data_IF_243106135859
#
_entry.id   IF_243106135859
#
_cell.length_a   1.000
_cell.length_b   1.000
_cell.length_c   1.000
_cell.angle_alpha   90.00
_cell.angle_beta   90.00
_cell.angle_gamma   90.00
#
_symmetry.space_group_name_H-M   'P 1'
#
loop_
_entity.id
_entity.type
_entity.pdbx_description
1 polymer ?
#
# COMPACT_ATOMS: atom_id res chain seq x y z
N UNK A 1 -3.23 -25.67 20.23
CA UNK A 1 -2.09 -24.95 19.24
C UNK A 1 -2.12 -25.20 18.07
N UNK A 2 -2.32 -24.63 17.54
CA UNK A 2 -2.32 -24.66 15.85
C UNK A 2 -1.21 -24.87 15.64
N UNK A 3 -0.83 -26.22 15.00
CA UNK A 3 0.22 -26.37 13.94
C UNK A 3 0.04 -26.13 12.71
N UNK A 4 0.37 -24.81 12.26
CA UNK A 4 0.06 -24.66 10.78
C UNK A 4 1.70 -23.92 10.88
N UNK A 5 1.98 -23.98 9.02
CA UNK A 5 2.92 -23.36 8.56
C UNK A 5 3.00 -22.30 8.74
N UNK A 6 4.39 -21.79 9.32
CA UNK A 6 4.61 -20.09 9.70
C UNK A 6 5.41 -19.25 9.11
N UNK A 7 4.71 -18.26 8.32
CA UNK A 7 5.76 -18.01 7.06
C UNK A 7 6.17 -16.35 8.01
N UNK A 8 7.59 -16.03 7.78
CA UNK A 8 7.86 -14.72 7.97
C UNK A 8 7.96 -14.03 6.72
N UNK A 9 7.38 -12.69 7.16
CA UNK A 9 7.39 -11.85 6.11
C UNK A 9 8.15 -10.21 6.62
N UNK A 10 9.08 -9.92 5.72
CA UNK A 10 9.70 -8.66 6.08
C UNK A 10 8.70 -7.49 5.21
N UNK A 11 8.38 -6.42 5.12
CA UNK A 11 8.87 -5.05 4.64
C UNK A 11 9.13 -3.84 4.67
N UNK A 12 9.93 -3.47 4.06
CA UNK A 12 10.63 -2.21 4.46
C UNK A 12 10.85 -1.44 3.15
N UNK A 13 10.10 0.36 3.35
CA UNK A 13 10.78 1.30 2.31
C UNK A 13 12.32 1.20 2.29
N UNK A 14 12.67 0.92 1.41
CA UNK A 14 14.21 0.91 1.42
C UNK A 14 15.05 2.34 0.73
N UNK A 15 14.05 3.67 0.57
CA UNK A 15 14.58 4.42 0.61
C UNK A 15 15.31 4.63 -1.03
N UNK A 16 14.57 5.79 -1.38
CA UNK A 16 15.14 5.74 -2.80
C UNK A 16 15.44 7.51 -3.03
N UNK A 17 16.52 7.40 -3.27
CA UNK A 17 17.35 9.20 -2.93
C UNK A 17 16.88 10.12 -4.43
N UNK A 18 16.84 9.74 -5.57
CA UNK A 18 15.88 9.80 -6.53
C UNK A 18 14.51 10.48 -6.25
N UNK A 19 13.85 10.58 -5.33
CA UNK A 19 12.56 10.92 -4.80
C UNK A 19 12.75 12.52 -4.15
N UNK A 20 13.92 12.59 -3.93
CA UNK A 20 14.57 14.10 -3.00
C UNK A 20 14.86 15.40 -3.38
N UNK A 21 14.95 16.40 -3.52
CA UNK A 21 15.75 17.27 -3.88
C UNK A 21 16.89 17.68 -3.49
N UNK A 22 18.06 18.45 -4.09
CA UNK A 22 19.24 18.54 -3.34
C UNK A 22 18.96 19.62 -2.25
N UNK A 23 17.91 20.49 -2.14
CA UNK A 23 17.89 20.55 -0.54
C UNK A 23 16.99 20.14 0.65
N UNK A 24 16.47 19.21 -0.09
CA UNK A 24 15.71 17.82 0.79
C UNK A 24 17.23 17.28 1.41
N UNK A 25 17.58 16.59 0.67
CA UNK A 25 18.68 15.93 0.69
C UNK A 25 20.22 16.24 1.45
N UNK A 26 19.68 17.55 1.50
CA UNK A 26 21.25 18.41 2.81
C UNK A 26 20.29 18.89 3.43
N UNK A 27 19.11 18.43 4.08
CA UNK A 27 18.42 19.02 5.37
C UNK A 27 17.86 17.52 5.67
N UNK A 28 17.82 16.80 5.17
CA UNK A 28 16.57 15.41 5.83
C UNK A 28 17.80 14.61 6.13
N UNK A 29 18.83 14.54 6.02
CA UNK A 29 20.07 13.43 6.29
C UNK A 29 21.85 13.54 6.32
N UNK A 30 22.20 13.10 7.62
CA UNK A 30 23.92 12.92 7.54
C UNK A 30 24.55 12.98 5.95
N UNK A 31 25.86 13.63 5.87
CA UNK A 31 26.31 13.36 4.44
C UNK A 31 27.35 11.88 4.42
N UNK A 32 26.85 11.18 5.61
CA UNK A 32 27.19 9.86 5.42
C UNK A 32 26.52 8.77 4.80
N UNK A 33 24.83 9.51 4.68
CA UNK A 33 24.08 8.86 3.62
C UNK A 33 24.13 8.95 2.44
N UNK A 34 25.36 10.00 1.79
CA UNK A 34 25.65 9.67 0.33
C UNK A 34 26.08 9.02 -0.61
N UNK A 35 27.07 8.03 0.37
CA UNK A 35 28.12 6.79 -0.07
C UNK A 35 27.57 5.54 0.15
N UNK A 36 26.62 5.14 -0.55
CA UNK A 36 25.32 4.22 -1.18
C UNK A 36 25.72 2.85 -0.73
N UNK A 37 27.19 2.56 -0.44
CA UNK A 37 27.73 1.38 0.20
C UNK A 37 27.54 0.73 1.29
N UNK A 38 27.55 1.01 2.21
CA UNK A 38 27.28 0.87 3.63
C UNK A 38 25.64 0.24 4.01
N UNK A 39 24.45 1.53 3.62
CA UNK A 39 23.46 1.39 3.63
C UNK A 39 22.70 0.19 2.69
N UNK A 40 23.28 -0.32 2.05
CA UNK A 40 23.48 -1.34 0.69
C UNK A 40 23.36 -2.60 1.82
N UNK A 41 24.72 -2.93 2.11
CA UNK A 41 25.04 -3.50 3.05
C UNK A 41 24.44 -3.88 4.20
N UNK A 42 23.50 -2.71 4.99
CA UNK A 42 23.07 -2.81 5.93
C UNK A 42 21.54 -3.95 5.78
N UNK A 43 20.99 -3.43 4.39
CA UNK A 43 19.93 -3.83 3.95
C UNK A 43 19.82 -5.42 3.59
N UNK A 44 20.93 -5.76 3.24
CA UNK A 44 21.27 -7.19 3.03
C UNK A 44 21.50 -7.93 4.01
N UNK A 45 21.95 -7.39 5.31
CA UNK A 45 22.36 -8.33 6.54
C UNK A 45 21.19 -8.21 7.46
N UNK A 46 19.87 -6.88 7.26
CA UNK A 46 18.63 -7.42 7.35
C UNK A 46 18.06 -7.96 6.91
N UNK A 47 17.79 -8.51 5.53
CA UNK A 47 17.15 -9.31 4.60
C UNK A 47 17.52 -10.88 5.24
N UNK A 48 18.94 -11.23 4.95
CA UNK A 48 19.69 -12.45 4.86
C UNK A 48 19.69 -12.80 6.29
N UNK A 49 19.96 -12.13 7.54
CA UNK A 49 19.66 -12.46 8.85
C UNK A 49 18.30 -12.87 9.42
N UNK A 50 17.69 -12.44 8.48
CA UNK A 50 16.06 -12.29 10.06
C UNK A 50 15.44 -13.87 9.25
N UNK A 51 16.11 -14.71 8.81
CA UNK A 51 15.39 -15.98 7.38
C UNK A 51 13.76 -15.72 7.36
N UNK A 52 13.73 -15.07 6.42
CA UNK A 52 12.68 -14.34 6.05
C UNK A 52 11.76 -15.37 4.81
N UNK A 53 10.51 -15.12 4.56
CA UNK A 53 10.05 -16.15 3.28
C UNK A 53 9.22 -15.18 2.38
N UNK A 54 8.92 -13.94 2.83
CA UNK A 54 8.55 -12.91 1.87
C UNK A 54 8.79 -11.80 2.42
N UNK A 55 9.81 -11.08 1.03
CA UNK A 55 10.06 -9.52 1.52
C UNK A 55 9.37 -8.98 0.23
N UNK A 56 8.62 -8.12 1.26
CA UNK A 56 7.98 -6.52 0.36
C UNK A 56 8.86 -5.35 0.48
N UNK A 57 9.45 -4.41 -0.68
CA UNK A 57 10.35 -3.67 -0.77
C UNK A 57 9.29 -2.53 -1.05
N UNK A 58 9.66 -0.85 -0.62
CA UNK A 58 9.32 0.24 -1.48
C UNK A 58 9.93 1.08 -2.00
N UNK A 59 9.81 1.70 -2.84
CA UNK A 59 11.28 2.46 -3.07
C UNK A 59 12.31 2.48 -3.50
N UNK A 60 12.01 0.72 -4.90
CA UNK A 60 12.80 0.12 -5.35
C UNK A 60 13.11 0.97 -6.44
N UNK A 61 14.85 1.69 -6.80
CA UNK A 61 14.96 1.80 -8.27
C UNK A 61 15.21 1.00 -9.28
N UNK A 62 15.50 1.02 -10.46
CA UNK A 62 15.99 0.35 -11.59
C UNK A 62 17.05 -0.35 -11.17
N UNK A 63 18.46 0.30 -10.35
CA UNK A 63 19.20 -0.32 -10.80
C UNK A 63 19.34 -1.38 -9.21
N UNK A 64 19.14 -0.79 -8.33
CA UNK A 64 18.93 -1.79 -7.19
C UNK A 64 18.00 -3.16 -7.48
N UNK A 65 17.12 -2.54 -8.05
CA UNK A 65 16.58 -4.07 -8.79
C UNK A 65 17.31 -5.37 -9.28
N UNK A 66 18.59 -4.57 -10.48
CA UNK A 66 19.81 -5.78 -10.70
C UNK A 66 20.11 -5.99 -9.42
N UNK A 67 20.48 -5.63 -8.59
CA UNK A 67 21.71 -5.63 -8.06
C UNK A 67 20.89 -6.91 -6.86
N UNK A 68 19.34 -6.55 -6.49
CA UNK A 68 18.70 -7.43 -5.65
C UNK A 68 18.30 -8.80 -6.74
N UNK A 69 18.10 -8.84 -7.61
CA UNK A 69 18.02 -9.72 -8.34
C UNK A 69 19.10 -11.14 -8.33
N UNK A 70 20.35 -10.46 -8.30
CA UNK A 70 21.95 -11.43 -8.70
C UNK A 70 21.11 -11.59 -6.70
N UNK A 71 21.43 -10.56 -5.35
CA UNK A 71 21.60 -11.19 -4.29
C UNK A 71 20.34 -11.77 -4.03
N UNK A 72 19.54 -11.74 -4.10
CA UNK A 72 18.37 -12.81 -3.81
C UNK A 72 18.09 -14.16 -4.50
N UNK A 73 18.52 -13.96 -5.52
CA UNK A 73 18.77 -15.48 -6.28
C UNK A 73 19.95 -16.47 -5.59
N UNK A 74 21.09 -15.40 -5.16
CA UNK A 74 22.29 -16.36 -4.23
C UNK A 74 21.61 -16.86 -2.93
N UNK A 75 20.82 -16.12 -2.97
CA UNK A 75 20.13 -16.11 -1.10
C UNK A 75 18.67 -17.08 -1.44
N UNK A 76 17.83 -18.01 -2.71
CA UNK A 76 16.74 -19.35 -2.95
C UNK A 76 15.70 -17.98 -2.93
N UNK A 77 15.63 -16.81 -2.92
CA UNK A 77 14.57 -16.04 -3.19
C UNK A 77 14.47 -15.39 -5.05
N UNK A 78 13.45 -15.51 -5.33
CA UNK A 78 12.32 -14.87 -6.89
C UNK A 78 12.17 -13.37 -6.51
N UNK A 79 13.18 -12.73 -7.05
CA UNK A 79 12.36 -11.41 -7.17
C UNK A 79 11.16 -10.81 -7.84
N UNK A 80 10.22 -10.63 -7.59
CA UNK A 80 9.09 -9.79 -8.24
C UNK A 80 8.82 -8.48 -8.81
N UNK A 81 9.36 -8.25 -10.12
CA UNK A 81 9.18 -6.71 -10.54
C UNK A 81 8.00 -6.64 -11.66
N UNK A 82 7.53 -5.26 -11.57
CA UNK A 82 6.36 -4.86 -12.33
C UNK A 82 6.95 -5.27 -13.51
N UNK A 83 7.50 -5.25 -14.03
CA UNK A 83 8.56 -5.10 -15.64
C UNK A 83 8.42 -6.21 -15.83
N UNK A 84 7.95 -7.54 -15.30
CA UNK A 84 8.06 -8.93 -16.08
C UNK A 84 7.21 -9.69 -16.24
N UNK A 85 5.83 -9.84 -16.42
CA UNK A 85 4.87 -10.40 -16.39
C UNK A 85 5.03 -11.47 -17.49
N UNK A 86 5.85 -12.60 -16.77
CA UNK A 86 5.63 -14.11 -17.34
C UNK A 86 4.01 -15.33 -17.40
N UNK A 87 3.69 -15.08 -18.34
CA UNK A 87 2.69 -15.85 -18.46
C UNK A 87 2.51 -17.32 -18.43
N UNK A 88 3.70 -17.77 -17.79
CA UNK A 88 4.00 -19.44 -18.03
C UNK A 88 4.26 -19.82 -16.50
N UNK A 89 4.35 -19.35 -15.30
CA UNK A 89 5.11 -19.27 -14.26
C UNK A 89 3.44 -19.97 -13.00
N UNK A 90 3.96 -20.47 -12.53
CA UNK A 90 2.73 -21.14 -11.64
C UNK A 90 2.36 -19.76 -10.59
N UNK A 91 2.53 -18.44 -10.74
CA UNK A 91 2.25 -17.25 -10.33
C UNK A 91 1.28 -16.26 -11.12
N UNK A 92 0.47 -15.52 -10.79
CA UNK A 92 -0.50 -14.58 -11.12
C UNK A 92 -0.39 -13.42 -10.23
N UNK A 93 0.07 -12.37 -11.01
CA UNK A 93 0.33 -11.19 -10.98
C UNK A 93 -0.57 -10.08 -11.72
N UNK A 94 -1.09 -8.93 -10.52
CA UNK A 94 -1.54 -7.98 -11.16
C UNK A 94 -1.09 -6.48 -10.54
N UNK A 95 -0.50 -5.41 -11.48
CA UNK A 95 0.00 -4.24 -10.98
C UNK A 95 -1.37 -3.18 -10.86
N UNK A 96 -1.40 -2.56 -9.85
CA UNK A 96 -2.30 -1.85 -9.31
C UNK A 96 -2.36 -0.27 -10.60
N UNK A 97 -3.18 -0.24 -10.94
CA UNK A 97 -3.25 1.04 -12.19
C UNK A 97 -4.75 2.29 -11.25
N UNK A 98 -3.62 3.28 -11.12
CA UNK A 98 -5.08 4.26 -10.07
C UNK A 98 -5.65 4.56 -11.02
N UNK A 99 -5.55 5.45 -12.47
CA UNK A 99 -6.41 6.01 -12.89
C UNK A 99 -7.47 5.24 -13.51
N UNK A 100 -7.63 3.45 -14.17
CA UNK A 100 -8.44 2.70 -14.30
C UNK A 100 -9.56 2.28 -12.63
N UNK A 101 -8.84 2.34 -11.79
CA UNK A 101 -9.83 2.02 -10.49
C UNK A 101 -10.40 3.12 -10.55
N UNK A 102 -10.28 4.70 -10.16
CA UNK A 102 -10.86 5.59 -10.10
C UNK A 102 -12.00 5.41 -11.28
N UNK A 103 -11.40 5.71 -12.51
CA UNK A 103 -12.21 5.32 -13.24
C UNK A 103 -13.73 4.63 -13.21
N UNK A 104 -12.97 3.05 -12.70
CA UNK A 104 -14.33 1.94 -12.99
C UNK A 104 -15.26 2.21 -11.66
N UNK A 105 -13.93 2.94 -10.67
CA UNK A 105 -14.92 2.56 -8.94
C UNK A 105 -16.02 4.23 -8.75
N UNK A 106 -15.55 5.28 -9.78
CA UNK A 106 -15.85 6.38 -9.23
C UNK A 106 -16.68 7.49 -10.67
N UNK A 107 -16.38 7.12 -11.78
CA UNK A 107 -16.62 8.09 -12.93
C UNK A 107 -18.16 8.44 -12.32
N UNK A 108 -19.03 7.70 -11.97
CA UNK A 108 -20.49 7.61 -11.46
C UNK A 108 -20.93 8.73 -10.91
N UNK A 109 -19.63 9.40 -9.99
CA UNK A 109 -19.52 10.71 -9.41
C UNK A 109 -19.36 11.53 -9.88
N UNK A 110 -19.28 11.83 -11.29
CA UNK A 110 -18.96 12.98 -12.15
C UNK A 110 -19.82 12.88 -13.01
N UNK A 111 -20.66 12.14 -13.83
CA UNK A 111 -21.45 12.21 -14.36
C UNK A 111 -23.07 12.28 -14.63
N UNK A 112 -23.22 12.01 -13.11
CA UNK A 112 -24.23 12.05 -12.35
C UNK A 112 -24.64 13.20 -11.85
N UNK A 113 -23.63 14.03 -11.48
CA UNK A 113 -23.30 15.23 -10.91
C UNK A 113 -23.35 16.56 -11.44
N UNK A 114 -22.85 16.64 -12.94
CA UNK A 114 -22.31 17.50 -13.36
C UNK A 114 -21.72 18.97 -12.55
N UNK A 115 -20.82 18.60 -11.56
CA UNK A 115 -20.24 18.85 -10.08
C UNK A 115 -19.03 19.35 -10.93
N UNK A 116 -18.63 20.71 -10.59
CA UNK A 116 -16.97 20.83 -10.90
C UNK A 116 -15.89 20.05 -10.26
N UNK A 117 -16.39 20.45 -9.03
CA UNK A 117 -15.80 20.14 -7.51
C UNK A 117 -15.64 19.21 -7.72
N UNK A 118 -16.13 17.78 -7.83
CA UNK A 118 -16.45 16.69 -7.78
C UNK A 118 -15.23 16.14 -9.00
N UNK A 119 -15.57 16.47 -9.92
CA UNK A 119 -14.43 15.95 -11.31
C UNK A 119 -13.02 16.91 -11.00
N UNK A 120 -13.04 17.81 -10.09
CA UNK A 120 -11.77 18.02 -9.72
C UNK A 120 -10.98 16.92 -9.13
N UNK A 121 -11.79 16.75 -7.95
CA UNK A 121 -11.84 15.67 -6.97
C UNK A 121 -11.16 14.32 -7.99
N UNK A 122 -11.62 14.19 -8.71
CA UNK A 122 -11.47 12.92 -9.37
C UNK A 122 -9.97 12.59 -10.22
N UNK A 123 -9.87 13.68 -10.88
CA UNK A 123 -9.15 14.10 -11.38
C UNK A 123 -7.84 14.08 -10.72
N UNK A 124 -7.77 14.93 -9.79
CA UNK A 124 -7.24 14.65 -8.36
C UNK A 124 -6.48 13.43 -8.39
N UNK A 125 -7.30 12.37 -7.44
CA UNK A 125 -7.37 11.26 -7.00
C UNK A 125 -5.98 10.68 -8.34
N UNK A 126 -6.89 10.88 -9.98
CA UNK A 126 -6.03 9.91 -10.67
C UNK A 126 -4.86 10.35 -10.92
N UNK A 127 -4.61 11.51 -10.95
CA UNK A 127 -3.07 12.33 -10.96
C UNK A 127 -1.93 12.18 -9.77
N UNK A 128 -2.44 11.95 -8.44
CA UNK A 128 -1.62 11.27 -7.35
C UNK A 128 -1.63 10.18 -7.97
N UNK A 129 -0.57 9.51 -7.99
CA UNK A 129 -0.04 8.02 -8.39
C UNK A 129 -0.04 7.16 -6.74
N UNK A 130 -0.54 6.33 -6.95
CA UNK A 130 0.19 5.48 -5.79
C UNK A 130 -0.07 3.84 -6.69
N UNK A 131 0.86 3.19 -5.92
CA UNK A 131 1.77 2.21 -6.32
C UNK A 131 1.17 0.41 -5.79
N UNK A 132 0.51 -0.55 -6.36
CA UNK A 132 0.50 -1.41 -5.58
C UNK A 132 0.68 -3.04 -6.56
N UNK A 133 1.46 -4.26 -6.05
CA UNK A 133 1.79 -5.05 -6.82
C UNK A 133 1.09 -6.13 -5.86
N UNK A 134 0.30 -6.77 -6.76
CA UNK A 134 -0.45 -7.77 -5.94
C UNK A 134 -0.41 -9.65 -6.73
N UNK A 135 0.40 -10.24 -6.19
CA UNK A 135 0.98 -11.28 -6.34
C UNK A 135 0.02 -12.64 -5.54
N UNK A 136 -0.24 -13.95 -6.23
CA UNK A 136 -0.97 -14.96 -5.80
C UNK A 136 0.08 -15.89 -5.45
N UNK A 137 0.22 -16.92 -4.62
CA UNK A 137 1.21 -18.30 -4.71
C UNK A 137 0.35 -19.39 -4.01
N UNK A 138 1.02 -20.15 -4.83
CA UNK A 138 0.33 -21.34 -4.22
C UNK A 138 1.73 -21.69 -3.55
N UNK A 139 1.21 -22.51 -2.61
CA UNK A 139 1.44 -23.17 -0.97
C UNK A 139 2.01 -24.00 -1.51
N UNK A 140 0.98 -25.10 -1.91
CA UNK A 140 0.64 -26.47 -1.84
C UNK A 140 -0.72 -26.26 -2.63
N UNK A 141 -1.18 -28.12 -3.12
CA UNK A 141 -2.05 -28.18 -4.04
C UNK A 141 -3.59 -27.64 -3.18
N UNK A 142 -3.87 -26.56 -3.88
CA UNK A 142 -5.15 -25.67 -3.97
C UNK A 142 -5.19 -25.11 -2.58
N UNK A 143 -3.95 -24.92 -2.05
CA UNK A 143 -3.95 -23.81 -0.98
C UNK A 143 -2.91 -21.98 -1.01
N UNK A 144 -3.12 -21.45 -1.18
CA UNK A 144 -3.07 -20.50 -2.02
C UNK A 144 -2.59 -18.85 -1.18
N UNK A 145 -1.93 -18.26 -1.09
CA UNK A 145 -1.23 -16.97 -0.07
C UNK A 145 -1.82 -15.78 -1.02
N UNK A 146 -3.22 -14.48 -1.27
CA UNK A 146 -2.48 -13.59 -1.81
C UNK A 146 -1.52 -12.54 -1.45
N UNK A 147 -1.05 -11.50 -2.00
CA UNK A 147 -0.27 -10.72 -1.32
C UNK A 147 -0.37 -9.11 -2.09
N UNK A 148 -0.30 -8.21 -1.27
CA UNK A 148 -0.81 -6.51 -1.90
C UNK A 148 0.68 -6.21 -1.28
N UNK A 149 1.47 -5.41 -2.25
CA UNK A 149 2.57 -4.60 -1.65
C UNK A 149 2.23 -3.29 -1.86
N UNK A 150 1.70 -2.10 -1.27
CA UNK A 150 2.03 -1.15 -1.54
C UNK A 150 2.80 -0.19 -1.40
N UNK A 151 2.42 1.48 -1.77
CA UNK A 151 3.20 2.82 -1.08
C UNK A 151 2.20 3.58 -1.86
N UNK A 152 1.27 3.99 -0.92
CA UNK A 152 0.28 5.21 -1.45
C UNK A 152 0.67 6.58 -1.42
N UNK A 153 -0.04 7.78 -1.41
CA UNK A 153 0.45 8.77 -1.32
C UNK A 153 1.17 9.45 -0.34
N UNK A 154 2.32 10.23 -0.53
CA UNK A 154 2.81 10.66 0.71
C UNK A 154 2.27 11.93 1.53
N UNK A 155 1.75 12.47 0.82
CA UNK A 155 1.26 14.04 1.68
C UNK A 155 0.40 14.20 2.31
N UNK A 156 1.08 14.71 3.67
CA UNK A 156 0.21 14.79 4.65
C UNK A 156 -1.23 15.93 4.75
N UNK A 157 -1.26 16.34 3.39
CA UNK A 157 -2.18 17.53 3.56
C UNK A 157 -3.55 16.82 2.78
N UNK A 158 -3.53 15.57 2.28
CA UNK A 158 -4.41 14.95 1.37
C UNK A 158 -4.65 13.59 1.51
N UNK A 159 -5.50 13.70 3.29
CA UNK A 159 -5.62 12.42 3.72
C UNK A 159 -6.89 11.84 3.24
N UNK A 160 -7.37 12.56 2.51
CA UNK A 160 -8.77 11.48 1.69
C UNK A 160 -7.97 11.04 0.95
N UNK A 161 -7.30 11.63 -0.45
CA UNK A 161 -6.65 10.60 -1.55
C UNK A 161 -6.12 9.46 -0.91
N UNK A 162 -5.14 9.01 0.41
CA UNK A 162 -4.49 8.34 1.05
C UNK A 162 -5.53 7.01 0.90
N UNK A 163 -6.93 7.94 1.89
CA UNK A 163 -7.53 7.03 2.19
C UNK A 163 -8.68 6.25 0.99
N UNK A 164 -8.59 7.00 -0.27
CA UNK A 164 -9.17 6.52 -1.34
C UNK A 164 -8.64 6.15 -2.15
N UNK A 165 -7.00 5.85 -2.46
CA UNK A 165 -6.54 4.79 -2.95
C UNK A 165 -6.50 3.62 -2.11
N UNK A 166 -5.67 3.79 -0.49
CA UNK A 166 -6.51 2.41 -0.01
C UNK A 166 -7.51 1.86 -0.36
N UNK A 167 -8.52 2.34 -0.25
CA UNK A 167 -9.99 1.81 -0.54
C UNK A 167 -9.97 0.96 -1.75
N UNK A 168 -9.68 1.87 -2.53
CA UNK A 168 -9.50 1.30 -4.29
C UNK A 168 -8.47 0.08 -4.37
N UNK A 169 -6.83 -0.19 -4.13
CA UNK A 169 -6.04 -1.01 -3.94
C UNK A 169 -6.94 -1.97 -2.70
N UNK A 170 -7.23 -1.84 -2.28
CA UNK A 170 -7.95 -3.12 -1.22
C UNK A 170 -9.06 -4.01 -2.49
N UNK A 171 -9.97 -2.91 -2.84
CA UNK A 171 -10.93 -3.67 -3.66
C UNK A 171 -10.34 -4.40 -5.04
N UNK A 172 -9.52 -3.70 -5.51
CA UNK A 172 -8.73 -3.93 -6.95
C UNK A 172 -7.82 -5.32 -6.45
N UNK A 173 -7.71 -5.62 -5.07
CA UNK A 173 -7.12 -7.16 -4.72
C UNK A 173 -8.16 -7.84 -4.72
N UNK A 174 -9.36 -7.83 -4.27
CA UNK A 174 -10.10 -8.59 -3.55
C UNK A 174 -10.80 -9.26 -4.74
N UNK A 175 -11.03 -8.10 -5.76
CA UNK A 175 -11.36 -8.57 -7.48
C UNK A 175 -10.26 -9.93 -7.79
N UNK A 176 -9.14 -9.70 -8.02
CA UNK A 176 -7.82 -10.11 -8.28
C UNK A 176 -7.68 -11.52 -7.72
N UNK A 177 -7.78 -11.30 -6.50
CA UNK A 177 -8.10 -12.95 -5.73
C UNK A 177 -9.41 -13.70 -6.60
N UNK A 178 -10.69 -12.63 -6.48
CA UNK A 178 -11.53 -13.58 -7.27
C UNK A 178 -11.90 -14.15 -8.19
N UNK A 179 -11.48 -13.18 -8.86
CA UNK A 179 -11.35 -13.29 -10.85
C UNK A 179 -10.08 -14.43 -11.21
N UNK A 180 -8.99 -14.53 -10.37
CA UNK A 180 -8.17 -15.35 -10.73
C UNK A 180 -8.02 -16.62 -10.07
N UNK A 181 -8.71 -17.11 -8.98
CA UNK A 181 -8.70 -18.15 -8.08
C UNK A 181 -10.41 -18.26 -7.45
N UNK A 182 -11.17 -19.23 -8.53
CA UNK A 182 -12.15 -20.06 -8.60
C UNK A 182 -12.36 -20.86 -7.46
N UNK A 183 -13.39 -21.39 -7.04
CA UNK A 183 -13.59 -22.60 -6.21
C UNK A 183 -13.02 -23.08 -5.36
N UNK A 184 -11.91 -22.21 -4.77
CA UNK A 184 -11.47 -22.05 -3.54
C UNK A 184 -12.47 -21.26 -2.01
N UNK A 185 -12.60 -21.63 -0.91
CA UNK A 185 -13.13 -21.30 -0.08
C UNK A 185 -12.75 -20.49 0.90
N UNK A 186 -11.54 -20.24 1.08
CA UNK A 186 -10.70 -19.61 1.87
C UNK A 186 -9.47 -19.24 1.25
N UNK A 187 -8.47 -17.80 1.16
CA UNK A 187 -7.32 -17.54 0.83
C UNK A 187 -7.04 -16.29 1.80
N UNK A 188 -5.74 -16.57 2.21
CA UNK A 188 -5.66 -15.98 3.15
C UNK A 188 -4.63 -14.68 2.50
N UNK A 189 -4.70 -13.35 2.86
CA UNK A 189 -4.63 -12.50 2.23
C UNK A 189 -3.42 -11.62 2.99
N UNK A 190 -2.47 -10.82 2.59
CA UNK A 190 -1.59 -9.69 3.16
C UNK A 190 -1.01 -8.62 2.50
N UNK A 191 -2.14 -7.96 3.07
CA UNK A 191 -1.81 -6.18 2.66
C UNK A 191 -0.73 -5.66 3.42
N UNK A 192 0.21 -5.10 2.93
CA UNK A 192 1.37 -4.74 3.12
C UNK A 192 2.14 -3.66 2.43
N UNK A 193 2.51 -2.72 3.18
CA UNK A 193 3.65 -1.68 2.37
C UNK A 193 4.07 -0.53 3.15
N UNK A 194 3.87 0.36 2.57
CA UNK A 194 4.25 2.33 2.84
C UNK A 194 2.90 2.75 2.93
N UNK A 195 2.17 3.05 3.99
CA UNK A 195 0.98 3.53 3.70
C UNK A 195 0.86 5.29 4.05
N UNK A 196 2.00 5.77 4.28
CA UNK A 196 2.25 6.99 4.86
C UNK A 196 1.11 7.62 5.54
N UNK A 197 0.31 6.59 6.59
CA UNK A 197 0.02 7.08 7.00
C UNK A 197 -0.14 6.57 9.33
N UNK A 198 -0.39 7.55 9.89
CA UNK A 198 -0.12 6.99 11.25
C UNK A 198 -2.03 6.39 11.57
N UNK A 199 -1.48 5.52 12.46
CA UNK A 199 -2.66 4.94 13.52
C UNK A 199 -3.65 6.08 13.44
N UNK A 200 -3.46 6.87 13.90
CA UNK A 200 -4.11 8.45 14.72
C UNK A 200 -3.83 9.51 13.72
N UNK A 201 -4.87 10.30 13.98
CA UNK A 201 -5.12 11.82 13.36
C UNK A 201 -3.97 12.53 14.25
N UNK A 202 -3.32 12.99 14.01
CA UNK A 202 -2.30 14.34 14.91
C UNK A 202 -3.11 15.55 15.44
N UNK A 203 -4.07 15.54 16.13
CA UNK A 203 -4.56 15.82 16.77
C UNK A 203 -3.46 17.22 17.65
N UNK A 204 -3.42 18.82 17.27
CA UNK A 204 -2.09 19.45 18.07
C UNK A 204 -2.83 19.90 19.59
N UNK A 205 -4.07 19.46 20.09
CA UNK A 205 -4.69 20.35 21.11
C UNK A 205 -3.94 18.77 22.48
N UNK A 206 -3.88 18.81 23.06
CA UNK A 206 -4.03 18.16 24.02
C UNK A 206 -5.46 17.16 25.06
N UNK A 207 -6.28 17.74 24.32
CA UNK A 207 -7.99 17.26 25.10
C UNK A 207 -8.72 16.72 23.78
N UNK A 208 -8.50 16.42 23.06
CA UNK A 208 -9.44 15.38 21.75
C UNK A 208 -9.02 14.10 21.90
N UNK A 209 -10.08 13.57 21.55
CA UNK A 209 -10.66 11.71 21.54
C UNK A 209 -9.57 11.30 20.38
N UNK A 210 -8.66 10.74 20.50
CA UNK A 210 -7.49 10.00 19.58
C UNK A 210 -8.64 9.79 18.68
N UNK A 211 -8.72 9.90 17.59
CA UNK A 211 -9.54 9.68 15.74
C UNK A 211 -8.75 9.00 15.26
N UNK A 212 -8.65 7.89 15.03
CA UNK A 212 -8.02 6.71 14.19
C UNK A 212 -7.89 7.27 12.75
N UNK A 213 -6.79 7.27 11.71
CA UNK A 213 -6.73 8.02 10.69
C UNK A 213 -7.60 6.72 9.85
N UNK A 214 -8.11 7.63 8.66
CA UNK A 214 -9.19 7.11 8.13
C UNK A 214 -8.21 5.61 7.06
N UNK A 215 -7.29 5.86 6.80
CA UNK A 215 -6.57 4.54 6.03
C UNK A 215 -6.54 3.52 6.72
N UNK A 216 -6.22 3.96 8.60
CA UNK A 216 -6.02 2.75 9.59
C UNK A 216 -7.46 2.28 10.02
N UNK A 217 -8.37 2.88 10.30
CA UNK A 217 -9.68 2.63 10.53
C UNK A 217 -9.96 1.43 9.43
N UNK A 218 -10.29 2.26 7.61
CA UNK A 218 -10.55 0.91 6.62
C UNK A 218 -9.85 -0.06 7.10
N UNK A 219 -9.08 -0.31 7.01
CA UNK A 219 -8.34 -1.38 7.00
C UNK A 219 -8.61 -2.43 8.30
N UNK A 220 -8.62 -1.83 9.49
CA UNK A 220 -8.92 -2.60 10.90
C UNK A 220 -10.42 -3.06 11.00
N UNK A 221 -10.82 -1.78 10.45
CA UNK A 221 -12.56 -2.38 10.98
C UNK A 221 -13.40 -2.50 9.53
N UNK A 222 -12.65 -1.93 8.34
CA UNK A 222 -13.65 -2.49 7.18
C UNK A 222 -14.30 -1.53 6.65
N UNK A 223 -14.51 -0.44 7.28
CA UNK A 223 -15.86 0.66 7.16
C UNK A 223 -15.22 1.87 7.35
N UNK A 224 -15.12 2.57 6.79
CA UNK A 224 -15.13 4.42 7.12
C UNK A 224 -17.05 5.26 7.01
N UNK A 225 -16.68 5.94 7.37
CA UNK A 225 -18.45 6.54 7.54
C UNK A 225 -18.25 8.11 7.10
N UNK A 226 -19.16 8.83 6.52
CA UNK A 226 -18.75 9.80 5.97
C UNK A 226 -19.11 10.63 6.68
N UNK A 227 -18.85 10.81 7.75
CA UNK A 227 -18.68 11.34 9.39
C UNK A 227 -17.23 11.75 9.76
N UNK A 228 -16.48 11.10 9.26
CA UNK A 228 -15.18 10.73 9.14
C UNK A 228 -14.53 11.70 9.26
N UNK A 229 -13.77 12.10 9.61
CA UNK A 229 -12.61 13.79 9.30
C UNK A 229 -11.76 13.42 8.09
N UNK A 230 -11.04 12.08 7.68
CA UNK A 230 -10.48 12.03 6.04
C UNK A 230 -11.77 11.84 5.38
N UNK A 231 -13.05 11.35 5.33
CA UNK A 231 -13.83 11.38 4.62
C UNK A 231 -13.81 12.85 3.57
N UNK A 232 -14.39 12.90 2.25
CA UNK A 232 -14.22 13.86 1.62
C UNK A 232 -15.64 14.94 2.14
N UNK A 233 -16.74 13.95 2.31
CA UNK A 233 -17.85 15.03 2.65
C UNK A 233 -17.51 15.32 3.80
N UNK A 234 -16.69 15.30 4.74
CA UNK A 234 -16.14 16.01 5.84
C UNK A 234 -14.67 17.61 5.72
N UNK A 235 -13.92 16.74 4.99
CA UNK A 235 -12.79 17.29 4.93
C UNK A 235 -12.93 18.55 3.86
N UNK A 236 -13.76 18.36 2.67
CA UNK A 236 -14.02 19.36 1.88
C UNK A 236 -15.04 20.44 1.94
N UNK A 237 -15.14 20.38 3.21
CA UNK A 237 -16.68 21.16 3.38
C UNK A 237 -17.88 21.36 2.45
N UNK A 238 -18.05 20.70 1.55
CA UNK A 238 -18.76 21.13 -0.05
C UNK A 238 -19.65 20.02 0.37
N UNK A 239 -20.89 20.49 0.27
CA UNK A 239 -22.17 19.30 -0.05
C UNK A 239 -22.05 18.46 -0.96
N UNK A 240 -21.69 18.63 -2.49
CA UNK A 240 -21.06 17.71 -3.75
C UNK A 240 -20.88 16.73 -3.07
N UNK A 241 -20.06 16.60 -1.97
CA UNK A 241 -19.44 15.38 -1.60
C UNK A 241 -19.97 14.41 -0.61
N UNK A 242 -21.22 14.85 -0.51
CA UNK A 242 -21.89 13.91 0.44
C UNK A 242 -23.08 12.71 -0.33
N UNK A 243 -22.96 13.13 -1.91
CA UNK A 243 -23.17 11.77 -2.51
C UNK A 243 -22.37 10.83 -2.51
N UNK A 244 -20.73 10.90 -2.20
CA UNK A 244 -19.97 9.98 -1.72
C UNK A 244 -20.38 9.07 -0.77
N UNK A 245 -20.12 7.90 -1.20
CA UNK A 245 -20.98 6.49 0.07
C UNK A 245 -19.72 6.24 0.84
N UNK A 246 -20.41 5.59 2.00
CA UNK A 246 -19.50 5.32 3.27
C UNK A 246 -18.57 4.00 2.42
N UNK A 247 -17.53 4.25 2.96
CA UNK A 247 -16.38 2.72 2.47
C UNK A 247 -16.29 1.88 3.45
N UNK A 248 -16.65 0.72 2.38
CA UNK A 248 -17.12 -0.81 3.01
C UNK A 248 -16.08 -1.56 2.58
N UNK A 249 -15.18 -2.85 2.87
CA UNK A 249 -14.28 -3.44 2.55
C UNK A 249 -14.50 -4.33 3.70
N UNK A 250 -14.22 -5.67 3.42
CA UNK A 250 -13.85 -6.59 4.47
C UNK A 250 -12.78 -6.62 5.22
N UNK A 251 -12.94 -6.38 6.53
CA UNK A 251 -11.63 -6.17 7.80
C UNK A 251 -10.51 -6.89 7.51
N UNK A 252 -9.40 -6.27 7.37
CA UNK A 252 -8.11 -6.74 7.66
C UNK A 252 -7.38 -7.10 9.36
N UNK A 253 -7.44 -8.21 9.80
CA UNK A 253 -6.38 -8.57 11.26
C UNK A 253 -4.96 -8.06 10.91
N UNK A 254 -4.54 -6.61 12.69
CA UNK A 254 -3.40 -6.84 12.04
C UNK A 254 -2.75 -7.46 12.98
N UNK A 255 -1.39 -8.28 11.82
CA UNK A 255 -0.75 -9.14 12.57
C UNK A 255 -0.06 -8.09 13.52
N UNK A 256 0.55 -7.35 13.60
CA UNK A 256 1.46 -6.31 14.36
C UNK A 256 0.44 -6.20 15.80
N UNK A 257 0.82 -6.26 16.96
CA UNK A 257 -0.14 -5.42 18.45
C UNK A 257 0.41 -4.32 18.45
N UNK A 258 1.72 -3.81 17.76
CA UNK A 258 1.73 -2.33 18.05
C UNK A 258 1.70 -1.80 16.87
N UNK A 259 2.05 -0.69 16.61
CA UNK A 259 1.74 0.27 14.96
C UNK A 259 3.90 1.10 15.79
N UNK A 260 4.32 0.60 14.69
CA UNK A 260 5.89 1.65 14.80
C UNK A 260 5.40 2.38 13.54
N UNK A 261 5.68 3.84 14.30
CA UNK A 261 5.41 5.15 13.72
C UNK A 261 7.47 4.55 13.11
N UNK A 262 7.49 4.73 11.94
CA UNK A 262 9.04 5.23 11.69
C UNK A 262 8.76 6.95 11.46
N UNK A 263 9.78 7.35 12.72
CA UNK A 263 9.79 9.02 12.09
C UNK A 263 10.90 9.04 11.20
N UNK A 264 10.40 9.07 10.21
CA UNK A 264 11.52 9.93 9.14
C UNK A 264 12.23 10.98 9.45
#
# INVERSE_FOLDING_TARGET
>A
MFKGNKIRVGTINIFNSAWYTIKEKLSVYPFEYNYNIDRKNLLYKHFFYNKLDIICLQEVDSFMINDLKKKFFDHDFILHTPEHVNTKSPKREKQFDTETSVIKNLIKYSSESGCEIQDAFLRELSKRKSIANMVILELSKQTYLGICNCHIHWNPLYPDIKLYHAYLIIRDFYEFIQNTVQDIPFIPLLLIGDFNSTPHIDHKKEDEIIQASGVYELITTGRISKNHAHHPARLRKSEAFYSYPELKIPPFKSVFKEVIISKI
#
